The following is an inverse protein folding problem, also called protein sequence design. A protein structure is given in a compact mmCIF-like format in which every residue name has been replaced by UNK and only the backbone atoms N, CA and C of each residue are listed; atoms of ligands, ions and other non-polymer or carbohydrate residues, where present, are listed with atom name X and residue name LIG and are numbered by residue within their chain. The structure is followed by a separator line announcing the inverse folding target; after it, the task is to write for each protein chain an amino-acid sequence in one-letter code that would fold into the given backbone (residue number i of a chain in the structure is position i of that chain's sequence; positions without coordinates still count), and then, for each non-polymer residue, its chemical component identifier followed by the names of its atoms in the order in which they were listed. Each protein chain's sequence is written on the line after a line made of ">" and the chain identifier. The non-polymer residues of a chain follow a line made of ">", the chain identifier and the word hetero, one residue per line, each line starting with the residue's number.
data_IF_675717947314
#
_entry.id   IF_675717947314
#
_cell.length_a   1.000
_cell.length_b   1.000
_cell.length_c   1.000
_cell.angle_alpha   90.00
_cell.angle_beta   90.00
_cell.angle_gamma   90.00
#
_symmetry.space_group_name_H-M   'P 1'
#
loop_
_entity.id
_entity.type
_entity.pdbx_description
1 polymer ?
#
# COMPACT_ATOMS: atom_id res chain seq x y z
N UNK A 1 -16.53 9.38 12.77
CA UNK A 1 -16.69 8.43 13.61
C UNK A 1 -15.81 7.32 13.24
N UNK A 2 -15.15 6.48 14.10
CA UNK A 2 -13.95 5.69 13.80
C UNK A 2 -14.73 4.27 12.86
N UNK A 3 -14.03 3.65 11.95
CA UNK A 3 -14.63 2.13 11.25
C UNK A 3 -14.93 1.25 12.13
N UNK A 4 -15.58 1.22 12.74
CA UNK A 4 -16.64 -0.36 13.80
C UNK A 4 -16.05 -1.28 12.86
N UNK A 5 -15.32 -2.04 12.97
CA UNK A 5 -14.65 -3.47 12.58
C UNK A 5 -15.02 -4.48 13.32
N UNK A 6 -15.54 -5.61 12.88
CA UNK A 6 -16.30 -6.57 13.89
C UNK A 6 -15.38 -7.11 14.04
N UNK A 7 -14.48 -7.14 15.05
CA UNK A 7 -13.56 -8.02 15.54
C UNK A 7 -13.86 -8.82 17.16
N UNK A 8 -14.06 -10.17 17.11
CA UNK A 8 -14.42 -10.82 18.12
C UNK A 8 -12.83 -11.67 18.84
N UNK A 9 -12.91 -11.10 20.17
CA UNK A 9 -11.59 -11.65 20.39
C UNK A 9 -12.25 -12.97 21.40
N UNK A 10 -11.33 -14.01 20.20
CA UNK A 10 -11.43 -15.58 20.87
C UNK A 10 -10.42 -16.35 21.46
N UNK A 11 -9.52 -15.59 22.59
CA UNK A 11 -8.89 -15.96 23.32
C UNK A 11 -7.89 -16.50 23.32
N UNK A 12 -6.92 -16.92 23.79
CA UNK A 12 -5.59 -17.60 23.84
C UNK A 12 -5.78 -18.79 23.41
N UNK A 13 -5.24 -19.30 22.16
CA UNK A 13 -5.76 -20.92 21.92
C UNK A 13 -3.94 -20.95 20.87
N UNK A 14 -3.33 -21.89 21.23
CA UNK A 14 -2.86 -22.59 19.56
C UNK A 14 -3.58 -23.53 18.72
N UNK A 15 -4.22 -23.05 17.52
CA UNK A 15 -4.07 -23.86 16.49
C UNK A 15 -5.35 -23.44 15.36
N UNK A 16 -4.66 -22.57 14.24
CA UNK A 16 -4.88 -22.94 12.89
C UNK A 16 -6.85 -22.54 12.31
N UNK A 17 -6.88 -21.69 11.83
CA UNK A 17 -7.43 -21.47 10.54
C UNK A 17 -9.10 -20.98 11.29
N UNK A 18 -9.54 -19.71 11.17
CA UNK A 18 -10.18 -18.80 10.07
C UNK A 18 -9.92 -17.64 9.78
N UNK A 19 -9.33 -17.41 8.92
CA UNK A 19 -8.48 -16.15 7.96
C UNK A 19 -9.59 -14.32 8.21
N UNK A 20 -9.35 -13.93 9.26
CA UNK A 20 -9.37 -12.37 8.77
C UNK A 20 -8.11 -12.42 7.67
N UNK A 21 -8.28 -12.50 6.74
CA UNK A 21 -7.29 -11.90 5.30
C UNK A 21 -7.44 -10.38 5.64
N UNK A 22 -6.22 -10.12 6.23
CA UNK A 22 -5.74 -9.06 6.31
C UNK A 22 -5.88 -8.34 4.42
N UNK A 23 -6.92 -7.36 4.34
CA UNK A 23 -6.73 -7.04 2.86
C UNK A 23 -5.60 -5.64 3.15
N UNK A 24 -4.86 -5.94 2.32
CA UNK A 24 -3.56 -5.02 2.06
C UNK A 24 -3.66 -4.84 0.45
N UNK A 25 -3.66 -3.98 -0.15
CA UNK A 25 -3.76 -3.48 -1.34
C UNK A 25 -2.10 -3.34 -1.90
N UNK A 26 -1.38 -4.70 -2.31
CA UNK A 26 -0.33 -4.06 -2.71
C UNK A 26 0.22 -3.57 -3.83
N UNK A 27 1.17 -2.30 -3.80
CA UNK A 27 1.53 -1.49 -4.88
C UNK A 27 2.98 -2.13 -5.00
N UNK A 28 3.57 -3.01 -5.84
CA UNK A 28 4.48 -3.51 -5.87
C UNK A 28 5.50 -2.87 -7.12
N UNK A 29 6.69 -2.08 -7.07
CA UNK A 29 7.33 -1.72 -8.20
C UNK A 29 8.44 -2.80 -8.47
N UNK A 30 8.68 -3.25 -9.75
CA UNK A 30 9.29 -3.83 -10.06
C UNK A 30 10.74 -3.88 -11.08
N UNK A 31 11.67 -3.78 -11.14
CA UNK A 31 12.68 -3.03 -12.04
C UNK A 31 12.87 -3.91 -13.20
N UNK A 32 13.03 -2.92 -14.23
CA UNK A 32 13.00 -3.60 -15.59
C UNK A 32 14.37 -3.47 -15.87
N UNK A 33 15.60 -4.27 -16.59
CA UNK A 33 16.31 -4.13 -17.53
C UNK A 33 16.31 -3.55 -18.63
N UNK A 34 17.22 -2.61 -18.94
CA UNK A 34 17.15 -2.60 -20.54
C UNK A 34 17.11 -3.35 -21.22
N UNK A 35 16.14 -3.35 -22.44
CA UNK A 35 16.32 -4.29 -23.63
C UNK A 35 15.16 -5.79 -23.04
N UNK A 36 14.57 -5.13 -22.50
CA UNK A 36 13.33 -6.03 -21.64
C UNK A 36 11.52 -5.17 -22.43
N UNK A 37 10.90 -6.27 -22.20
CA UNK A 37 9.43 -5.92 -22.49
C UNK A 37 8.76 -6.46 -21.45
N UNK A 38 8.03 -5.82 -20.63
CA UNK A 38 6.36 -7.01 -19.71
C UNK A 38 5.30 -7.02 -21.06
N UNK A 39 3.97 -8.06 -20.82
CA UNK A 39 3.26 -8.08 -21.97
C UNK A 39 2.17 -8.55 -20.68
N UNK A 40 1.24 -8.26 -20.75
CA UNK A 40 -0.27 -8.39 -19.75
C UNK A 40 -1.30 -8.80 -20.91
N UNK A 41 -1.70 -10.02 -20.75
CA UNK A 41 -2.48 -10.88 -21.98
C UNK A 41 -4.03 -10.44 -20.65
N UNK A 42 -5.22 -10.24 -21.96
CA UNK A 42 -6.36 -10.77 -21.08
C UNK A 42 -6.51 -11.90 -20.45
N UNK A 43 -6.17 -13.41 -20.54
CA UNK A 43 -6.20 -14.55 -20.52
C UNK A 43 -4.78 -14.92 -20.17
N UNK A 44 -4.79 -15.63 -18.43
CA UNK A 44 -3.68 -16.34 -18.47
C UNK A 44 -2.82 -18.24 -18.79
N UNK A 45 -3.93 -17.72 -19.94
CA UNK A 45 -3.79 -19.64 -20.50
C UNK A 45 -2.70 -18.99 -21.83
N UNK A 46 -2.91 -17.79 -22.30
CA UNK A 46 -2.05 -17.09 -23.46
C UNK A 46 -0.65 -16.69 -22.85
N UNK A 47 -0.66 -16.53 -21.79
CA UNK A 47 0.82 -16.14 -20.77
C UNK A 47 1.56 -17.31 -20.73
N UNK A 48 0.85 -18.47 -19.96
CA UNK A 48 1.44 -19.71 -20.17
C UNK A 48 2.01 -20.20 -21.24
N UNK A 49 1.43 -20.38 -22.32
CA UNK A 49 1.64 -21.22 -23.51
C UNK A 49 2.47 -19.93 -23.95
N UNK A 50 3.05 -18.63 -24.05
CA UNK A 50 3.95 -17.74 -24.36
C UNK A 50 5.12 -18.49 -23.48
N UNK A 51 5.11 -18.18 -22.61
CA UNK A 51 6.20 -18.90 -21.05
C UNK A 51 6.75 -19.93 -21.73
N UNK A 52 5.86 -21.35 -22.17
CA UNK A 52 6.58 -22.51 -22.39
C UNK A 52 7.09 -22.73 -23.89
N UNK A 53 6.84 -22.08 -24.30
CA UNK A 53 7.46 -21.54 -25.96
C UNK A 53 9.03 -21.03 -25.61
N UNK A 54 9.15 -20.39 -24.80
CA UNK A 54 10.32 -19.68 -23.83
C UNK A 54 11.05 -19.02 -25.18
N UNK A 55 11.35 -19.44 -26.48
CA UNK A 55 11.55 -18.29 -27.48
C UNK A 55 10.72 -17.87 -28.59
N UNK A 56 10.86 -16.50 -28.81
CA UNK A 56 9.92 -15.93 -30.01
C UNK A 56 10.70 -15.32 -31.04
N UNK A 57 10.79 -15.06 -32.22
CA UNK A 57 11.03 -14.79 -33.63
C UNK A 57 10.29 -13.65 -33.87
N UNK A 58 10.37 -12.31 -33.21
CA UNK A 58 9.46 -11.22 -34.16
C UNK A 58 10.07 -10.74 -34.43
N UNK A 59 9.33 -10.75 -35.87
CA UNK A 59 9.44 -9.95 -37.36
C UNK A 59 9.36 -8.80 -36.87
N UNK A 60 10.48 -7.76 -37.16
CA UNK A 60 10.33 -6.16 -37.49
C UNK A 60 9.60 -5.72 -38.73
N UNK A 61 8.91 -4.59 -38.38
CA UNK A 61 8.42 -3.81 -39.99
C UNK A 61 9.25 -2.55 -39.72
N UNK A 62 9.95 -2.72 -40.98
CA UNK A 62 10.85 -1.80 -41.10
C UNK A 62 10.64 -0.98 -42.56
N UNK A 63 9.31 0.11 -42.53
CA UNK A 63 9.01 0.50 -43.24
C UNK A 63 8.32 0.09 -44.26
N UNK A 64 7.73 0.68 -45.51
CA UNK A 64 6.33 0.06 -46.28
C UNK A 64 7.49 -0.08 -47.63
N UNK A 65 8.73 -0.01 -47.74
CA UNK A 65 9.59 -0.03 -48.84
C UNK A 65 10.61 -1.44 -49.08
N UNK A 66 10.74 -2.35 -48.42
CA UNK A 66 11.58 -3.30 -47.87
C UNK A 66 11.51 -4.86 -48.82
N UNK A 67 11.99 -4.93 -49.58
CA UNK A 67 11.63 -6.61 -50.37
C UNK A 67 11.85 -7.40 -49.44
N UNK A 68 11.31 -8.84 -49.94
CA UNK A 68 11.31 -9.57 -49.10
C UNK A 68 12.72 -10.33 -47.80
N UNK A 69 13.20 -10.53 -48.51
CA UNK A 69 15.10 -10.18 -48.38
C UNK A 69 15.63 -9.40 -46.84
N UNK A 70 14.56 -8.19 -46.62
CA UNK A 70 15.32 -7.22 -45.65
C UNK A 70 14.04 -7.56 -44.47
N UNK A 71 13.58 -8.27 -44.55
CA UNK A 71 12.75 -8.28 -43.34
C UNK A 71 13.70 -9.11 -42.15
N UNK A 72 13.55 -7.91 -41.27
CA UNK A 72 14.55 -8.06 -40.01
C UNK A 72 13.99 -8.46 -38.64
N UNK A 73 14.56 -9.83 -38.20
CA UNK A 73 14.12 -10.88 -37.34
C UNK A 73 14.58 -10.52 -36.09
N UNK A 74 14.28 -10.60 -34.99
CA UNK A 74 14.84 -10.61 -33.69
C UNK A 74 14.39 -11.60 -32.95
N UNK A 75 15.22 -12.08 -32.09
CA UNK A 75 14.46 -13.47 -31.05
C UNK A 75 14.71 -12.85 -29.71
N UNK A 76 13.84 -13.04 -29.05
CA UNK A 76 13.15 -12.80 -27.62
C UNK A 76 13.16 -14.03 -26.60
N UNK A 77 13.62 -13.70 -25.63
CA UNK A 77 13.27 -14.77 -24.22
C UNK A 77 12.12 -14.67 -23.61
N UNK A 78 11.05 -14.92 -23.97
CA UNK A 78 9.54 -15.41 -22.67
C UNK A 78 10.31 -16.40 -21.12
N UNK A 79 9.80 -15.19 -20.57
CA UNK A 79 10.13 -15.92 -18.86
C UNK A 79 8.67 -15.06 -17.94
N UNK A 80 8.50 -16.18 -16.91
CA UNK A 80 7.68 -15.48 -15.57
C UNK A 80 8.06 -14.37 -15.47
N UNK A 81 6.98 -14.01 -14.84
CA UNK A 81 7.40 -12.81 -13.64
C UNK A 81 6.88 -13.49 -12.21
N UNK A 82 7.35 -13.13 -11.64
CA UNK A 82 7.52 -13.56 -10.07
C UNK A 82 7.66 -12.32 -8.99
N UNK A 83 6.61 -12.20 -8.17
CA UNK A 83 6.46 -10.70 -7.52
C UNK A 83 6.53 -11.49 -5.91
N UNK A 84 7.01 -10.81 -4.74
CA UNK A 84 6.80 -11.10 -3.50
C UNK A 84 5.87 -10.42 -3.14
N UNK A 85 4.90 -11.05 -2.30
CA UNK A 85 3.80 -10.63 -2.29
C UNK A 85 3.36 -10.34 -0.63
N UNK A 86 2.85 -9.75 0.69
CA UNK A 86 2.56 -9.39 2.00
C UNK A 86 2.08 -11.24 2.45
N UNK A 87 2.49 -12.14 3.24
CA UNK A 87 1.91 -13.00 3.79
C UNK A 87 1.35 -13.04 4.65
N UNK A 88 2.29 -12.50 5.61
CA UNK A 88 1.85 -12.17 7.21
C UNK A 88 1.78 -10.91 7.98
N UNK A 89 1.26 -10.54 8.60
CA UNK A 89 1.86 -9.36 9.79
C UNK A 89 1.15 -8.91 10.78
N UNK A 90 1.95 -8.98 11.44
CA UNK A 90 1.63 -8.94 13.13
C UNK A 90 1.73 -7.19 13.12
N UNK A 91 0.63 -6.95 14.33
CA UNK A 91 1.11 -5.74 14.97
C UNK A 91 1.05 -5.70 16.46
N UNK A 92 1.58 -4.97 17.14
CA UNK A 92 1.88 -4.83 18.77
C UNK A 92 1.33 -3.92 18.93
N UNK A 93 0.06 -3.68 19.79
CA UNK A 93 -0.41 -2.54 20.63
C UNK A 93 0.61 -2.39 22.21
N UNK A 94 0.69 -1.10 21.81
CA UNK A 94 1.18 -0.57 23.30
C UNK A 94 0.33 0.80 23.80
N UNK A 95 0.25 0.68 24.91
CA UNK A 95 -0.34 2.10 25.68
C UNK A 95 0.44 2.58 26.09
N UNK A 96 0.26 4.38 25.15
CA UNK A 96 0.86 5.72 25.91
C UNK A 96 1.33 5.13 27.02
N UNK A 97 2.30 5.86 27.94
CA UNK A 97 2.21 6.28 29.19
C UNK A 97 2.33 7.40 29.74
N UNK A 98 2.65 8.60 28.38
CA UNK A 98 2.18 9.32 27.66
C UNK A 98 1.18 10.42 27.53
N UNK A 99 0.39 9.54 26.91
CA UNK A 99 -0.92 10.37 25.98
C UNK A 99 -2.03 9.62 26.30
N UNK A 100 -2.65 10.82 26.29
CA UNK A 100 -4.50 10.32 26.24
C UNK A 100 -5.18 10.99 25.07
N UNK A 101 -5.93 10.26 25.07
CA UNK A 101 -7.36 10.41 23.92
C UNK A 101 -8.41 11.40 24.84
N UNK A 102 -8.81 12.86 24.48
CA UNK A 102 -9.88 13.22 25.25
C UNK A 102 -11.06 13.26 23.44
N UNK A 103 -11.89 12.64 24.23
CA UNK A 103 -13.02 12.77 23.55
C UNK A 103 -14.63 13.40 24.21
N UNK A 104 -15.48 13.64 23.29
CA UNK A 104 -16.86 13.84 23.70
C UNK A 104 -17.02 15.41 24.33
N UNK A 105 -15.93 16.27 23.65
CA UNK A 105 -15.58 17.75 23.37
C UNK A 105 -17.27 18.67 23.19
N UNK A 106 -17.44 19.61 23.71
CA UNK A 106 -18.51 20.04 23.44
C UNK A 106 -18.08 21.19 22.11
N UNK A 107 -19.32 21.05 21.06
CA UNK A 107 -19.02 21.86 19.90
C UNK A 107 -19.55 23.38 20.86
N UNK A 108 -18.54 24.14 21.13
CA UNK A 108 -18.57 25.31 22.28
C UNK A 108 -18.95 26.94 20.65
N UNK A 109 -18.73 26.32 19.29
CA UNK A 109 -18.49 27.60 18.30
C UNK A 109 -17.46 28.48 18.53
N UNK A 110 -15.97 27.44 19.33
CA UNK A 110 -14.61 28.37 19.02
C UNK A 110 -13.83 27.51 18.27
N UNK A 111 -12.64 28.41 18.05
CA UNK A 111 -11.78 28.04 17.01
C UNK A 111 -10.92 26.99 18.09
N UNK A 112 -10.00 26.01 17.26
CA UNK A 112 -9.88 24.30 17.49
C UNK A 112 -8.30 24.84 18.90
N UNK A 113 -8.01 26.00 18.41
CA UNK A 113 -6.50 26.38 19.03
C UNK A 113 -7.22 26.85 20.54
N UNK A 114 -8.06 27.91 20.63
CA UNK A 114 -8.45 28.07 21.75
C UNK A 114 -9.40 26.49 22.51
N UNK A 115 -9.21 25.65 22.06
CA UNK A 115 -9.96 24.52 22.92
C UNK A 115 -8.77 23.79 23.28
N UNK A 116 -7.90 23.59 22.37
CA UNK A 116 -6.58 23.19 22.78
C UNK A 116 -5.69 23.73 23.64
N UNK A 117 -5.85 24.95 24.01
CA UNK A 117 -5.24 26.28 24.92
C UNK A 117 -5.55 26.11 26.12
N UNK A 118 -7.37 25.56 26.30
CA UNK A 118 -8.15 25.44 27.68
C UNK A 118 -7.65 24.07 28.26
N UNK A 119 -7.87 22.94 26.96
CA UNK A 119 -7.48 21.67 27.61
C UNK A 119 -5.90 21.18 28.29
N UNK A 120 -4.84 22.41 27.12
CA UNK A 120 -3.66 22.11 27.91
C UNK A 120 -3.71 23.03 29.20
N UNK A 121 -3.88 23.77 29.16
CA UNK A 121 -4.17 24.67 30.88
C UNK A 121 -5.11 24.03 31.65
N UNK A 122 -6.19 22.96 31.21
CA UNK A 122 -6.66 21.89 32.14
C UNK A 122 -5.58 21.01 32.61
N UNK A 123 -5.13 20.15 31.61
CA UNK A 123 -3.94 19.38 32.40
C UNK A 123 -2.83 19.60 32.50
N UNK A 124 -2.39 21.04 32.37
CA UNK A 124 -0.84 20.99 33.21
C UNK A 124 -1.22 21.06 34.57
N UNK A 125 -2.61 21.20 35.31
CA UNK A 125 -2.34 21.25 36.80
C UNK A 125 -2.13 20.06 36.94
N UNK A 126 -1.44 19.79 38.07
CA UNK A 126 -1.26 18.88 39.15
C UNK A 126 -2.43 18.40 39.64
N UNK A 127 -3.37 19.25 40.49
CA UNK A 127 -4.72 19.08 41.30
C UNK A 127 -5.32 18.58 40.54
N UNK A 128 -5.57 18.69 38.81
CA UNK A 128 -6.61 17.84 37.91
C UNK A 128 -6.14 16.39 37.49
N UNK A 129 -4.66 16.03 38.59
CA UNK A 129 -3.96 14.67 37.68
C UNK A 129 -3.32 14.70 36.73
N UNK A 130 -2.96 15.62 36.14
CA UNK A 130 -2.04 16.26 34.64
C UNK A 130 -0.87 16.43 35.37
N UNK A 131 -0.16 16.90 34.31
CA UNK A 131 0.92 17.16 34.50
C UNK A 131 1.63 18.41 32.91
N UNK A 132 3.00 18.75 33.20
CA UNK A 132 2.99 19.63 32.07
C UNK A 132 2.99 18.68 30.75
N UNK A 133 2.38 19.55 29.63
CA UNK A 133 2.17 18.81 28.48
C UNK A 133 2.88 19.35 27.53
N UNK A 134 3.33 18.25 26.69
CA UNK A 134 5.10 18.81 25.71
C UNK A 134 4.00 19.03 24.11
N UNK A 135 3.09 18.44 23.94
CA UNK A 135 2.60 17.87 22.56
C UNK A 135 0.67 18.02 22.72
N UNK A 136 -0.07 18.41 21.78
CA UNK A 136 -1.61 18.85 22.16
C UNK A 136 -2.01 18.89 20.51
N UNK A 137 -2.66 17.41 19.89
CA UNK A 137 -2.67 17.70 18.42
C UNK A 137 -4.53 17.51 18.61
N UNK A 138 -4.86 18.47 17.29
CA UNK A 138 -6.19 17.75 17.13
C UNK A 138 -6.53 16.18 15.96
N UNK A 139 -7.05 15.40 16.00
CA UNK A 139 -7.03 14.11 15.38
C UNK A 139 -8.88 14.97 14.13
N UNK A 140 -8.16 15.18 13.09
CA UNK A 140 -9.05 15.79 12.07
C UNK A 140 -9.98 14.53 11.60
N UNK A 141 -9.69 13.33 11.67
CA UNK A 141 -10.57 11.95 11.41
C UNK A 141 -12.08 11.79 12.72
N UNK A 142 -11.60 12.06 13.54
CA UNK A 142 -12.30 11.78 14.66
C UNK A 142 -13.20 12.36 15.64
N UNK A 143 -12.61 14.04 15.86
CA UNK A 143 -13.23 15.12 16.33
C UNK A 143 -12.46 14.84 17.92
N UNK A 144 -11.41 14.05 18.31
CA UNK A 144 -10.54 13.82 19.30
C UNK A 144 -9.58 14.59 19.27
N UNK A 145 -8.82 15.00 20.74
CA UNK A 145 -7.68 15.82 21.03
C UNK A 145 -6.74 14.70 21.66
N UNK A 146 -5.33 14.57 21.47
CA UNK A 146 -4.66 13.98 21.92
C UNK A 146 -4.04 14.58 22.78
N UNK A 147 -3.52 14.49 24.00
CA UNK A 147 -2.29 15.27 25.10
C UNK A 147 -1.40 14.34 24.98
N UNK A 148 -0.41 15.03 24.85
CA UNK A 148 0.71 14.17 25.35
C UNK A 148 2.05 15.01 26.17
N UNK A 149 2.05 14.08 27.86
CA UNK A 149 2.46 15.16 28.91
C UNK A 149 4.64 14.96 28.50
N UNK A 150 5.05 15.53 29.22
CA UNK A 150 6.58 15.83 29.46
C UNK A 150 7.02 14.63 30.10
N UNK A 151 6.03 13.79 31.26
CA UNK A 151 6.85 13.27 31.89
C UNK A 151 5.80 11.39 31.56
N UNK A 152 6.55 10.70 32.01
CA UNK A 152 5.84 9.42 32.00
C UNK A 152 4.56 9.09 33.29
N UNK A 153 3.79 8.44 33.25
CA UNK A 153 3.14 7.70 34.82
C UNK A 153 1.96 8.85 34.70
N UNK A 154 1.56 10.47 34.16
CA UNK A 154 0.84 11.10 34.16
C UNK A 154 -0.82 10.36 33.50
N UNK A 155 -0.36 9.78 32.16
CA UNK A 155 -1.37 9.48 31.28
C UNK A 155 -2.14 8.26 31.93
N UNK A 156 -1.56 7.11 32.84
CA UNK A 156 -2.43 5.93 33.59
C UNK A 156 -3.62 6.69 34.46
N UNK A 157 -3.32 7.98 35.37
CA UNK A 157 -4.15 8.07 36.55
C UNK A 157 -5.43 8.67 35.63
N UNK A 158 -5.13 9.32 34.73
CA UNK A 158 -6.12 9.86 34.14
C UNK A 158 -6.97 9.22 33.38
N UNK A 159 -6.45 8.34 32.47
CA UNK A 159 -7.46 7.08 31.97
C UNK A 159 -8.39 6.02 33.00
N UNK A 160 -7.58 6.02 34.08
CA UNK A 160 -8.43 5.39 35.13
C UNK A 160 -9.67 6.29 35.91
N UNK A 161 -9.51 7.04 35.73
CA UNK A 161 -10.19 8.08 36.01
C UNK A 161 -11.83 8.23 34.94
N UNK A 162 -11.49 7.52 33.81
CA UNK A 162 -12.15 7.72 32.48
C UNK A 162 -12.96 9.06 31.85
N UNK A 163 -13.84 9.63 32.61
CA UNK A 163 -14.16 11.05 32.62
C UNK A 163 -14.06 11.98 33.49
N UNK A 164 -13.69 13.32 32.51
CA UNK A 164 -13.51 14.25 34.26
C UNK A 164 -14.31 15.42 33.52
N UNK A 165 -14.76 16.53 34.63
CA UNK A 165 -15.10 17.87 34.21
C UNK A 165 -14.25 18.84 34.23
N UNK A 166 -14.54 19.26 32.96
CA UNK A 166 -13.57 20.73 32.60
C UNK A 166 -14.12 22.00 32.47
N UNK A 167 -13.70 22.89 32.76
CA UNK A 167 -14.57 24.35 32.66
C UNK A 167 -13.91 24.83 31.39
N UNK A 168 -14.64 24.96 30.41
CA UNK A 168 -14.40 25.62 28.92
C UNK A 168 -15.63 26.37 28.95
N UNK A 169 -14.82 27.79 28.96
CA UNK A 169 -16.17 29.47 28.88
C UNK A 169 -16.51 29.26 29.96
N UNK A 170 -17.91 29.41 29.70
CA UNK A 170 -18.95 29.68 30.60
C UNK A 170 -19.42 28.43 31.16
N UNK A 171 -19.26 26.84 30.93
CA UNK A 171 -19.59 25.97 30.99
C UNK A 171 -18.87 25.15 31.53
N UNK A 172 -19.55 23.92 32.56
CA UNK A 172 -18.81 23.32 32.93
C UNK A 172 -19.00 21.58 32.18
N UNK A 173 -18.30 21.08 31.37
CA UNK A 173 -18.50 19.69 30.53
C UNK A 173 -17.83 18.56 30.55
N UNK A 174 -18.66 17.40 30.81
CA UNK A 174 -18.17 16.02 31.20
C UNK A 174 -17.07 15.72 29.59
N UNK A 175 -16.04 15.38 29.89
CA UNK A 175 -15.25 14.86 28.82
C UNK A 175 -14.66 13.82 29.21
N UNK A 176 -14.47 12.46 27.85
CA UNK A 176 -14.06 11.53 28.06
C UNK A 176 -12.61 11.19 28.38
N UNK A 177 -12.11 10.92 29.15
CA UNK A 177 -10.31 10.52 28.68
C UNK A 177 -10.27 8.54 28.35
N UNK A 178 -9.71 8.28 26.97
CA UNK A 178 -9.15 7.00 27.23
C UNK A 178 -7.80 6.79 26.40
N UNK A 179 -7.28 5.43 26.84
CA UNK A 179 -6.00 5.58 26.48
C UNK A 179 -5.35 5.43 24.68
N UNK A 180 -4.40 6.50 24.80
CA UNK A 180 -3.77 6.23 23.42
C UNK A 180 -3.11 4.91 23.28
N UNK A 181 -3.34 4.22 22.47
CA UNK A 181 -3.06 3.36 21.63
C UNK A 181 -1.81 3.54 20.30
N UNK A 182 -0.76 2.95 20.56
CA UNK A 182 0.34 2.85 19.71
C UNK A 182 0.09 1.24 18.99
N UNK A 183 -0.07 1.40 17.23
CA UNK A 183 0.62 0.09 16.81
C UNK A 183 1.97 -0.23 15.99
N UNK A 184 2.36 -1.35 16.66
CA UNK A 184 3.87 -1.41 16.24
C UNK A 184 3.92 -2.69 15.53
N UNK A 185 4.46 -2.24 14.16
CA UNK A 185 4.28 -3.46 12.92
C UNK A 185 5.68 -4.40 13.74
N UNK A 186 5.39 -5.81 14.32
CA UNK A 186 6.26 -6.35 14.91
C UNK A 186 7.15 -7.55 14.12
N UNK A 187 6.18 -8.10 12.66
CA UNK A 187 6.46 -8.94 11.96
C UNK A 187 5.94 -8.66 10.79
N UNK A 188 6.49 -8.96 9.39
CA UNK A 188 5.86 -8.88 8.24
C UNK A 188 7.06 -9.52 7.36
N UNK A 189 6.09 -10.88 6.64
CA UNK A 189 6.30 -11.66 5.77
C UNK A 189 6.08 -11.30 4.13
N UNK A 190 6.88 -12.34 3.61
CA UNK A 190 6.40 -12.58 2.10
C UNK A 190 6.32 -13.73 1.71
N UNK A 191 5.76 -14.32 0.65
CA UNK A 191 6.07 -15.20 -0.31
C UNK A 191 6.32 -14.54 -1.73
N UNK A 192 7.13 -15.57 -2.63
CA UNK A 192 6.82 -15.47 -3.75
C UNK A 192 5.54 -15.73 -4.24
N UNK A 193 4.88 -14.75 -5.54
CA UNK A 193 3.79 -15.02 -6.25
C UNK A 193 3.89 -14.80 -7.49
N UNK A 194 3.50 -15.57 -8.76
CA UNK A 194 3.60 -15.60 -9.90
C UNK A 194 2.36 -14.62 -10.50
N UNK A 195 2.82 -13.78 -11.39
CA UNK A 195 1.74 -12.63 -12.38
C UNK A 195 1.54 -14.00 -13.01
N UNK A 196 -0.15 -14.34 -13.33
CA UNK A 196 -0.24 -15.32 -13.81
C UNK A 196 -0.35 -15.05 -15.98
N UNK A 197 -1.00 -13.17 -15.98
CA UNK A 197 -1.31 -13.36 -17.09
C UNK A 197 0.00 -12.46 -17.59
N UNK A 198 1.17 -12.28 -17.05
CA UNK A 198 2.18 -10.96 -17.59
C UNK A 198 3.52 -12.31 -17.47
N UNK A 199 3.60 -11.45 -18.90
CA UNK A 199 5.06 -12.24 -19.51
C UNK A 199 6.52 -10.99 -19.19
N UNK A 200 7.75 -11.43 -18.72
CA UNK A 200 8.67 -10.71 -19.24
C UNK A 200 9.52 -11.36 -20.63
N UNK A 201 9.43 -10.05 -21.68
CA UNK A 201 10.46 -10.68 -22.50
C UNK A 201 12.15 -9.88 -22.53
N UNK A 202 12.92 -10.41 -22.75
CA UNK A 202 14.12 -10.26 -22.71
C UNK A 202 15.09 -10.69 -24.04
N UNK A 203 16.47 -9.69 -23.65
CA UNK A 203 17.15 -9.81 -25.01
C UNK A 203 16.44 -8.85 -26.32
N UNK A 204 15.92 -8.00 -25.93
CA UNK A 204 15.72 -6.95 -27.34
C UNK A 204 16.74 -6.43 -27.32
N UNK A 205 17.06 -6.22 -28.67
CA UNK A 205 18.53 -4.80 -29.24
C UNK A 205 17.60 -3.80 -29.48
N UNK A 206 18.40 -2.81 -29.44
CA UNK A 206 18.09 -1.25 -29.67
C UNK A 206 18.10 -1.64 -31.00
N UNK A 207 17.28 -1.52 -32.15
CA UNK A 207 17.33 -1.50 -33.96
C UNK A 207 16.37 -0.77 -33.73
N UNK A 208 15.33 -0.31 -33.08
CA UNK A 208 14.06 0.68 -33.55
C UNK A 208 13.82 1.71 -32.39
N UNK A 209 13.40 2.58 -32.66
CA UNK A 209 13.07 3.57 -31.92
C UNK A 209 11.77 2.89 -31.29
N UNK A 210 11.43 3.30 -29.63
CA UNK A 210 10.93 3.29 -28.61
C UNK A 210 9.28 2.47 -29.09
N UNK A 211 8.68 3.29 -29.88
CA UNK A 211 7.21 3.22 -30.16
C UNK A 211 7.12 1.95 -31.24
N UNK A 212 7.94 2.50 -32.36
CA UNK A 212 7.68 0.86 -33.74
C UNK A 212 8.01 -0.31 -32.74
N UNK A 213 9.04 -0.54 -31.56
CA UNK A 213 9.45 -1.40 -31.13
C UNK A 213 8.25 -2.20 -30.47
N UNK A 214 7.93 -1.29 -29.61
CA UNK A 214 6.96 -1.59 -28.67
C UNK A 214 5.45 -2.16 -30.09
N UNK A 215 5.33 -1.38 -30.53
CA UNK A 215 4.05 -2.09 -31.82
C UNK A 215 4.51 -3.40 -32.26
N UNK A 216 5.41 -3.10 -32.78
CA UNK A 216 6.08 -4.47 -33.79
C UNK A 216 6.29 -5.78 -32.82
N UNK A 217 6.30 -5.53 -31.01
CA UNK A 217 6.06 -7.33 -30.17
C UNK A 217 4.28 -6.96 -29.74
N UNK A 218 4.17 -5.55 -29.41
CA UNK A 218 2.53 -6.04 -29.32
C UNK A 218 1.66 -6.98 -30.24
N UNK A 219 2.04 -6.73 -31.66
CA UNK A 219 1.44 -7.11 -33.27
C UNK A 219 1.74 -8.64 -32.89
N UNK A 220 2.89 -8.63 -32.79
CA UNK A 220 3.52 -10.52 -32.77
C UNK A 220 2.56 -11.55 -31.26
N UNK A 221 2.76 -10.93 -30.51
CA UNK A 221 2.09 -11.31 -29.39
C UNK A 221 0.27 -11.35 -29.30
N UNK A 222 -0.12 -10.83 -30.77
CA UNK A 222 -1.57 -10.73 -30.31
C UNK A 222 -2.01 -11.67 -31.22
N UNK A 223 -0.99 -11.95 -32.23
CA UNK A 223 -1.15 -13.16 -33.06
C UNK A 223 -1.33 -14.79 -32.78
N UNK A 224 -2.54 -15.06 -32.62
CA UNK A 224 -3.27 -16.42 -32.49
C UNK A 224 -2.31 -17.51 -32.72
N UNK A 225 -2.11 -17.62 -34.10
CA UNK A 225 -0.77 -18.77 -34.97
C UNK A 225 0.83 -18.22 -33.98
N UNK A 226 0.78 -17.75 -33.24
CA UNK A 226 2.16 -17.43 -32.54
C UNK A 226 2.21 -18.08 -31.09
N UNK A 227 0.88 -18.27 -30.94
CA UNK A 227 0.19 -18.57 -29.41
C UNK A 227 0.22 -17.41 -28.45
N UNK A 228 -0.43 -16.28 -29.12
CA UNK A 228 -0.68 -14.94 -28.64
C UNK A 228 -1.99 -14.94 -28.58
N UNK A 229 -2.49 -14.03 -27.77
CA UNK A 229 -4.25 -13.09 -27.70
C UNK A 229 -4.28 -12.07 -27.41
N UNK A 230 -5.44 -11.73 -26.80
CA UNK A 230 -5.63 -10.03 -26.50
C UNK A 230 -4.80 -9.57 -25.78
N UNK A 231 -3.97 -8.39 -25.89
CA UNK A 231 -2.91 -7.95 -24.81
C UNK A 231 -3.78 -6.97 -24.08
N UNK A 232 -3.82 -6.84 -23.02
CA UNK A 232 -4.29 -5.99 -22.33
C UNK A 232 -3.41 -4.25 -21.59
N UNK A 233 -1.92 -5.08 -21.77
CA UNK A 233 -0.91 -3.96 -21.37
C UNK A 233 0.56 -4.58 -21.76
N UNK A 234 1.47 -3.41 -22.58
CA UNK A 234 2.76 -3.46 -22.56
C UNK A 234 3.47 -2.16 -22.42
N UNK A 235 4.56 -2.67 -21.51
CA UNK A 235 5.73 -1.91 -21.21
C UNK A 235 6.76 -2.37 -21.79
N UNK A 236 7.35 -1.09 -22.68
CA UNK A 236 9.21 -1.76 -23.13
C UNK A 236 10.13 -0.87 -22.74
N UNK A 237 11.28 -1.05 -22.28
CA UNK A 237 12.02 -0.63 -21.95
C UNK A 237 13.37 -0.65 -23.09
N UNK A 238 13.37 0.40 -23.49
CA UNK A 238 14.62 -0.10 -24.46
C UNK A 238 16.35 -0.36 -24.03
N UNK A 239 17.26 -0.45 -24.67
CA UNK A 239 18.46 -0.82 -24.06
C UNK A 239 19.48 0.04 -23.56
N UNK A 240 20.41 -0.12 -22.31
CA UNK A 240 20.79 1.46 -22.08
C UNK A 240 19.98 1.86 -20.93
N UNK A 241 18.66 1.99 -20.89
CA UNK A 241 17.44 2.20 -19.63
C UNK A 241 17.52 1.66 -19.08
N UNK A 242 16.65 2.35 -18.01
CA UNK A 242 16.31 1.61 -17.14
C UNK A 242 14.73 1.72 -16.12
N UNK A 243 13.91 0.89 -16.39
CA UNK A 243 12.48 1.38 -15.85
C UNK A 243 11.81 0.59 -15.02
N UNK A 244 10.94 1.01 -14.34
CA UNK A 244 9.74 0.51 -13.59
C UNK A 244 8.50 -0.09 -13.43
N UNK A 245 7.88 -0.78 -13.62
CA UNK A 245 6.91 -1.58 -13.44
C UNK A 245 5.89 -1.60 -12.30
N UNK A 246 4.87 -0.95 -12.19
CA UNK A 246 3.89 -0.62 -11.17
C UNK A 246 3.20 -1.86 -10.86
N UNK A 247 2.84 -2.63 -10.50
CA UNK A 247 1.97 -3.94 -10.01
C UNK A 247 1.33 -3.33 -8.99
N UNK A 248 -0.13 -3.80 -9.53
CA UNK A 248 -1.44 -3.57 -8.60
C UNK A 248 -2.17 -4.71 -8.09
N UNK A 249 -3.05 -4.95 -7.34
CA UNK A 249 -3.94 -6.29 -7.39
C UNK A 249 -4.80 -6.00 -8.68
N UNK A 250 -5.32 -7.08 -9.42
CA UNK A 250 -6.29 -7.09 -10.50
C UNK A 250 -7.78 -6.77 -9.46
N UNK A 251 -8.66 -6.16 -9.59
CA UNK A 251 -9.89 -5.81 -9.09
C UNK A 251 -11.12 -6.28 -9.80
N UNK A 252 -10.60 -6.80 -11.52
CA UNK A 252 -11.16 -7.26 -12.10
C UNK A 252 -12.54 -8.53 -11.95
#
# INVERSE_FOLDING_TARGET
>A
ALPEKKMVFKGLVTTKEDMNKLMLTPLIRYPLLGGSALITFEKAEVAQRIIEAKEHTVELSCGEEMEELDRCRMRVQAAPVDILLPSDLEIRLAQSSRSILVSDLPNLGIPEEILLDKLELFFSKTKNGGGEVENREFLDDSGQVMLTFAQDGVAEPLIEKGYIQVLLGKGKYTIKISPCMTGHITNLQFQPSRCPRTVLLSGIPDVLGEEPMRDSLEIHFQKASRGGGEVDAIAYVPAGRQGVAIFAEDTG
#
